data_IF_040616352698
#
_entry.id   IF_040616352698
#
_cell.length_a   1.000
_cell.length_b   1.000
_cell.length_c   1.000
_cell.angle_alpha   90.00
_cell.angle_beta   90.00
_cell.angle_gamma   90.00
#
_symmetry.space_group_name_H-M   'P 1'
#
loop_
_entity.id
_entity.type
_entity.pdbx_description
1 polymer ?
#
# COMPACT_ATOMS: atom_id res chain seq x y z
N UNK A 1 -6.39 9.94 -12.23
CA UNK A 1 -5.61 9.98 -11.67
C UNK A 1 -4.24 9.71 -12.54
N UNK A 2 -3.28 9.85 -12.09
CA UNK A 2 -2.14 10.12 -13.29
C UNK A 2 -0.93 9.68 -12.40
N UNK A 3 -0.21 8.21 -12.68
CA UNK A 3 0.92 7.84 -12.36
C UNK A 3 2.37 8.16 -12.97
N UNK A 4 2.77 8.98 -12.54
CA UNK A 4 4.06 9.62 -13.46
C UNK A 4 5.48 8.53 -12.93
N UNK A 5 5.90 7.93 -13.84
CA UNK A 5 6.75 7.25 -12.89
C UNK A 5 8.61 7.91 -12.83
N UNK A 6 8.56 9.07 -13.99
CA UNK A 6 9.82 9.66 -13.38
C UNK A 6 9.58 10.42 -12.09
N UNK A 7 8.64 11.47 -11.75
CA UNK A 7 8.01 11.40 -10.40
C UNK A 7 8.41 11.02 -9.46
N UNK A 8 7.72 9.24 -9.39
CA UNK A 8 7.67 8.39 -8.52
C UNK A 8 9.05 8.39 -8.23
N UNK A 9 10.16 8.21 -8.96
CA UNK A 9 11.75 7.69 -8.95
C UNK A 9 12.46 9.09 -8.20
N UNK A 10 11.89 10.22 -8.43
CA UNK A 10 12.20 11.10 -7.75
C UNK A 10 12.12 11.49 -6.20
N UNK A 11 11.46 10.81 -5.87
CA UNK A 11 11.17 10.42 -4.31
C UNK A 11 12.39 9.85 -3.52
N UNK A 12 12.56 10.78 -2.82
CA UNK A 12 13.44 9.96 -1.58
C UNK A 12 12.54 9.63 -0.41
N UNK A 13 12.70 8.26 -0.28
CA UNK A 13 12.54 7.87 1.01
C UNK A 13 13.39 7.52 2.49
N UNK A 14 14.67 7.94 1.76
CA UNK A 14 15.86 7.78 3.07
C UNK A 14 15.68 8.63 4.28
N UNK A 15 14.69 10.09 4.41
CA UNK A 15 14.61 10.51 5.62
C UNK A 15 13.59 10.14 6.40
N UNK A 16 13.09 9.03 5.91
CA UNK A 16 11.53 9.11 6.62
C UNK A 16 11.93 8.48 8.40
N UNK A 17 12.94 7.43 8.16
CA UNK A 17 13.63 6.67 9.15
C UNK A 17 14.75 7.17 10.15
N UNK A 18 14.86 8.98 9.72
CA UNK A 18 16.10 9.18 9.92
C UNK A 18 16.21 9.53 11.62
N UNK A 19 15.25 9.66 12.05
CA UNK A 19 14.66 10.07 13.48
C UNK A 19 14.35 8.96 14.41
N UNK A 20 13.73 7.84 14.30
CA UNK A 20 13.62 6.48 14.70
C UNK A 20 14.81 5.82 15.11
N UNK A 21 14.91 5.82 16.67
CA UNK A 21 15.56 4.80 16.92
C UNK A 21 14.64 3.75 17.81
N UNK A 22 14.25 2.86 17.00
CA UNK A 22 13.32 1.71 17.56
C UNK A 22 14.31 0.44 17.52
N UNK A 23 14.49 0.13 19.48
CA UNK A 23 14.71 -1.79 19.33
C UNK A 23 14.15 -2.67 18.77
N UNK A 24 15.03 -3.50 17.73
CA UNK A 24 15.05 -4.26 17.13
C UNK A 24 14.50 -4.25 15.76
N UNK A 25 14.23 -2.59 15.33
CA UNK A 25 14.08 -2.20 13.92
C UNK A 25 15.05 -2.62 12.91
N UNK A 26 15.31 -3.16 12.12
CA UNK A 26 16.26 -3.26 11.12
C UNK A 26 17.19 -1.53 10.79
N UNK A 27 18.27 -1.18 11.10
CA UNK A 27 19.23 0.21 10.75
C UNK A 27 18.16 1.01 9.82
N UNK A 28 17.44 1.84 9.50
CA UNK A 28 17.04 2.48 8.83
C UNK A 28 17.93 3.20 7.65
N UNK A 29 19.22 3.44 8.06
CA UNK A 29 20.11 3.93 7.42
C UNK A 29 21.83 2.73 6.88
N UNK A 30 21.07 1.45 6.72
CA UNK A 30 21.41 0.30 6.10
C UNK A 30 21.15 0.57 4.72
N UNK A 31 22.28 0.03 3.50
CA UNK A 31 21.91 0.55 2.22
C UNK A 31 21.26 -1.06 1.90
N UNK A 32 20.29 -1.69 2.75
CA UNK A 32 19.71 -2.95 2.28
C UNK A 32 18.63 -2.45 2.73
N UNK A 33 17.68 -1.45 3.38
CA UNK A 33 16.69 -0.93 4.54
C UNK A 33 16.04 -0.77 2.98
N UNK A 34 14.65 -1.19 2.92
CA UNK A 34 13.21 0.05 1.87
C UNK A 34 13.08 0.87 1.80
N UNK A 35 13.63 1.62 2.82
CA UNK A 35 13.77 3.27 2.21
C UNK A 35 14.78 3.73 2.01
N UNK A 36 15.97 2.64 0.97
CA UNK A 36 17.38 3.36 1.19
C UNK A 36 17.20 3.45 -0.38
N UNK A 37 17.71 5.08 -0.50
CA UNK A 37 17.75 5.38 -1.87
C UNK A 37 18.74 4.86 -2.70
N UNK A 38 19.71 4.22 -2.43
CA UNK A 38 20.32 2.99 -3.08
C UNK A 38 20.54 1.99 -3.41
N UNK A 39 18.95 1.61 -3.07
CA UNK A 39 18.35 -0.21 -3.26
C UNK A 39 17.74 -0.08 -5.13
N UNK A 40 18.63 -0.12 -5.89
CA UNK A 40 18.14 0.34 -7.16
C UNK A 40 17.49 -0.54 -7.62
N UNK A 41 16.78 -2.18 -7.31
CA UNK A 41 16.21 -2.70 -8.11
C UNK A 41 14.32 -2.62 -7.31
N UNK A 42 13.61 -3.04 -7.92
CA UNK A 42 11.74 -3.03 -8.53
C UNK A 42 11.12 -3.06 -6.87
N UNK A 43 12.43 -3.51 -5.83
CA UNK A 43 11.76 -3.27 -4.36
C UNK A 43 11.83 -1.99 -3.66
N UNK A 44 12.78 -1.05 -4.09
CA UNK A 44 12.87 0.45 -3.73
C UNK A 44 11.86 1.28 -4.24
N UNK A 45 11.16 1.21 -5.38
CA UNK A 45 10.28 1.84 -6.30
C UNK A 45 8.90 1.72 -5.07
N UNK A 46 8.38 0.35 -4.52
CA UNK A 46 7.39 0.17 -3.96
C UNK A 46 7.12 1.33 -3.05
N UNK A 47 8.10 1.95 -1.86
CA UNK A 47 7.26 2.81 -1.32
C UNK A 47 7.05 4.28 -1.40
N UNK A 48 8.77 4.47 -2.53
CA UNK A 48 8.07 5.45 -3.65
C UNK A 48 6.58 5.94 -3.97
N UNK A 49 6.16 4.57 -4.73
CA UNK A 49 4.97 4.70 -5.51
C UNK A 49 4.10 4.78 -4.14
N UNK A 50 4.27 4.07 -2.92
CA UNK A 50 2.97 4.32 -1.94
C UNK A 50 2.99 5.84 -1.50
N UNK A 51 4.36 6.89 -1.44
CA UNK A 51 4.46 7.92 -0.96
C UNK A 51 3.71 9.24 -2.31
N UNK A 52 4.10 8.90 -3.18
CA UNK A 52 3.57 9.49 -4.63
C UNK A 52 2.30 9.63 -4.37
N UNK A 53 1.45 8.11 -4.57
CA UNK A 53 -0.11 8.24 -3.96
C UNK A 53 -0.75 8.90 -3.06
N UNK A 54 -0.31 8.69 -1.79
CA UNK A 54 -0.31 9.92 -0.91
C UNK A 54 -0.63 11.39 -1.02
N UNK A 55 0.38 11.85 -1.81
CA UNK A 55 0.75 13.11 -2.19
C UNK A 55 -0.38 13.58 -3.50
N UNK A 56 -0.81 12.85 -4.23
CA UNK A 56 -1.92 13.17 -4.88
C UNK A 56 -3.21 13.83 -4.54
N UNK A 57 -3.52 13.51 -3.36
CA UNK A 57 -4.80 13.89 -2.83
C UNK A 57 -4.03 14.36 -1.22
N UNK A 58 -5.52 15.48 -0.77
CA UNK A 58 -5.74 16.05 -0.05
C UNK A 58 -6.86 15.63 1.17
N UNK A 59 -7.04 15.85 2.46
CA UNK A 59 -8.15 15.38 3.44
C UNK A 59 -8.59 13.72 3.16
N UNK A 60 -7.92 12.96 2.52
CA UNK A 60 -8.48 11.39 2.27
C UNK A 60 -8.09 10.35 3.43
N UNK A 61 -9.22 9.44 3.48
CA UNK A 61 -8.71 8.19 4.48
C UNK A 61 -7.72 7.14 2.98
N UNK A 62 -6.85 6.62 3.43
CA UNK A 62 -6.41 5.67 3.18
C UNK A 62 -6.18 4.73 4.27
N UNK A 63 -6.78 3.52 3.51
CA UNK A 63 -6.21 1.98 4.52
C UNK A 63 -5.29 1.15 4.19
N UNK A 64 -4.64 0.87 4.62
CA UNK A 64 -3.20 -0.22 4.50
C UNK A 64 -3.47 -1.22 5.54
N UNK A 65 -3.67 -2.46 4.23
CA UNK A 65 -4.03 -3.52 4.76
C UNK A 65 -2.80 -4.66 4.48
N UNK A 66 -2.34 -5.17 5.94
CA UNK A 66 -0.98 -5.79 6.02
C UNK A 66 -0.25 -4.87 6.93
N UNK A 67 0.49 -4.32 7.35
CA UNK A 67 1.15 -3.55 8.33
C UNK A 67 2.44 -4.08 8.68
N UNK A 68 2.40 -5.12 8.66
CA UNK A 68 3.98 -5.98 8.88
C UNK A 68 4.73 -4.92 10.16
N UNK A 69 5.93 -4.65 9.63
CA UNK A 69 7.26 -3.97 10.35
C UNK A 69 6.53 -2.53 9.89
N UNK A 70 5.73 -2.02 9.19
CA UNK A 70 5.00 -0.50 9.13
C UNK A 70 5.31 0.13 8.17
N UNK A 71 6.47 -0.35 7.16
CA UNK A 71 6.57 0.32 6.25
C UNK A 71 5.74 1.23 5.13
N UNK A 72 4.86 0.24 4.78
CA UNK A 72 3.51 0.79 3.78
C UNK A 72 3.06 1.94 4.87
N UNK A 73 3.05 1.56 6.02
CA UNK A 73 1.96 2.56 6.80
C UNK A 73 2.87 4.18 7.31
N UNK A 74 3.88 4.15 7.04
CA UNK A 74 4.83 4.87 7.16
C UNK A 74 5.12 5.89 5.85
N UNK A 75 5.25 5.20 4.78
CA UNK A 75 5.28 5.96 3.45
C UNK A 75 3.83 6.86 2.86
N UNK A 76 2.69 5.37 3.34
CA UNK A 76 1.37 6.30 3.20
C UNK A 76 1.27 7.60 3.97
N UNK A 77 2.21 7.69 5.36
CA UNK A 77 1.80 8.87 6.06
C UNK A 77 2.55 10.34 6.09
N UNK A 78 3.23 10.35 4.70
CA UNK A 78 3.89 10.94 4.52
C UNK A 78 3.25 12.61 4.02
N UNK A 79 1.78 12.15 3.66
CA UNK A 79 1.50 13.66 3.69
C UNK A 79 0.08 13.59 4.73
N UNK A 80 0.64 14.53 5.86
CA UNK A 80 0.02 14.89 7.03
C UNK A 80 -1.60 15.10 7.12
N UNK A 81 -1.73 15.54 6.20
CA UNK A 81 -3.67 16.07 5.64
C UNK A 81 -4.49 14.68 5.55
N UNK A 82 -3.93 13.78 5.21
CA UNK A 82 -4.43 12.31 4.80
C UNK A 82 -4.33 11.85 6.31
N UNK A 83 -5.39 10.84 6.24
CA UNK A 83 -5.68 10.10 7.23
C UNK A 83 -5.46 8.35 7.00
N UNK A 84 -4.30 8.09 7.95
CA UNK A 84 -4.21 6.49 7.30
C UNK A 84 -4.46 5.48 8.11
N UNK A 85 -5.59 4.39 8.20
CA UNK A 85 -5.82 3.43 8.72
C UNK A 85 -4.80 2.40 8.13
N UNK A 86 -4.00 1.68 9.35
CA UNK A 86 -3.35 0.62 9.00
C UNK A 86 -3.51 -0.68 9.80
N UNK A 87 -3.89 -1.97 9.22
CA UNK A 87 -4.44 -3.02 9.41
C UNK A 87 -3.31 -3.86 9.97
N UNK A 88 -3.71 -4.73 10.86
CA UNK A 88 -2.92 -6.15 10.74
C UNK A 88 -3.56 -7.34 12.26
N UNK A 89 -3.65 -8.52 11.59
CA UNK A 89 -4.05 -9.74 12.33
C UNK A 89 -3.12 -9.70 13.31
N UNK A 90 -2.13 -9.80 13.74
CA UNK A 90 -0.57 -9.84 14.36
C UNK A 90 -0.03 -8.50 14.38
N UNK A 91 0.17 -8.22 15.87
CA UNK A 91 0.71 -7.13 16.20
C UNK A 91 2.29 -7.82 16.73
N UNK A 92 3.26 -7.24 15.52
CA UNK A 92 4.32 -7.45 15.54
C UNK A 92 5.28 -6.40 16.46
N UNK A 93 4.46 -5.18 16.55
CA UNK A 93 5.48 -4.49 17.36
C UNK A 93 4.17 -3.80 17.91
N UNK A 94 4.41 -2.81 19.28
CA UNK A 94 3.78 -1.93 19.84
C UNK A 94 4.42 -0.59 19.04
N UNK A 95 3.99 -0.49 18.34
CA UNK A 95 4.60 0.83 17.67
C UNK A 95 4.36 2.16 18.85
N UNK A 96 5.47 3.19 18.82
CA UNK A 96 5.39 4.24 19.29
C UNK A 96 5.21 5.18 18.13
N UNK A 97 4.63 4.64 16.86
CA UNK A 97 4.69 5.40 15.77
C UNK A 97 3.65 6.66 16.17
N UNK A 98 2.53 6.92 17.07
CA UNK A 98 1.56 7.43 17.10
C UNK A 98 1.60 8.99 17.33
N UNK A 99 3.29 9.17 18.08
CA UNK A 99 3.67 10.62 18.27
C UNK A 99 4.41 10.89 17.23
N UNK A 100 4.64 10.32 16.18
CA UNK A 100 5.33 10.90 14.76
C UNK A 100 4.73 10.73 13.59
N UNK A 101 3.70 10.23 13.85
CA UNK A 101 2.75 10.24 12.90
C UNK A 101 1.63 10.83 13.18
N UNK A 102 1.13 11.56 13.66
CA UNK A 102 -0.37 11.74 14.42
C UNK A 102 -1.83 11.30 13.37
N UNK A 103 -1.10 11.70 11.95
CA UNK A 103 -2.19 10.69 11.40
C UNK A 103 -2.49 9.27 10.73
N UNK A 104 -1.54 8.72 11.44
CA UNK A 104 -1.65 7.37 11.46
C UNK A 104 -2.27 6.32 12.51
N UNK A 105 -3.41 5.73 12.22
CA UNK A 105 -4.57 4.53 13.65
C UNK A 105 -3.51 3.45 12.80
N UNK A 106 -3.49 2.50 14.00
CA UNK A 106 -3.16 1.04 14.17
C UNK A 106 -4.08 0.34 14.66
N UNK A 107 -4.53 -0.53 14.03
CA UNK A 107 -5.52 -1.82 14.91
C UNK A 107 -5.35 -2.86 14.41
N UNK A 108 -5.36 -3.86 15.19
CA UNK A 108 -5.48 -5.04 15.10
C UNK A 108 -6.25 -5.77 15.22
N UNK A 109 -6.45 -6.22 13.54
CA UNK A 109 -7.87 -6.91 13.17
C UNK A 109 -7.83 -6.63 11.74
N UNK A 110 -7.94 -8.26 11.52
CA UNK A 110 -8.25 -8.65 10.17
C UNK A 110 -9.43 -7.04 9.32
N UNK A 111 -8.58 -6.76 8.13
CA UNK A 111 -9.61 -6.15 7.65
C UNK A 111 -10.94 -6.50 6.65
N UNK A 112 -10.88 -7.87 6.45
CA UNK A 112 -12.29 -7.70 6.25
C UNK A 112 -13.23 -8.34 7.11
N UNK A 113 -12.79 -7.98 8.29
CA UNK A 113 -13.94 -7.74 9.63
C UNK A 113 -14.05 -6.55 9.88
N UNK A 114 -13.72 -5.62 9.14
CA UNK A 114 -13.91 -4.12 8.82
C UNK A 114 -15.61 -3.44 8.72
N UNK A 115 -15.96 -2.34 9.18
CA UNK A 115 -17.07 -1.95 8.70
C UNK A 115 -17.00 -1.43 7.04
N UNK A 116 -18.69 -1.71 6.48
CA UNK A 116 -18.27 -1.13 5.03
C UNK A 116 -18.14 0.05 5.08
N UNK A 117 -18.48 1.35 5.92
CA UNK A 117 -18.71 2.66 5.92
C UNK A 117 -17.23 3.06 6.09
N UNK A 118 -16.46 1.85 7.37
CA UNK A 118 -14.79 2.83 7.24
C UNK A 118 -14.57 2.32 5.95
N UNK A 119 -14.53 1.40 5.01
CA UNK A 119 -13.95 0.59 3.56
C UNK A 119 -13.82 1.88 2.38
N UNK A 120 -15.73 1.80 2.88
CA UNK A 120 -16.04 2.76 2.10
C UNK A 120 -15.81 4.54 2.24
N UNK A 121 -15.39 4.79 3.06
CA UNK A 121 -14.82 6.14 3.30
C UNK A 121 -13.49 6.31 2.70
N UNK A 122 -12.62 5.33 2.60
CA UNK A 122 -11.26 4.95 1.97
C UNK A 122 -11.06 5.31 0.76
N UNK A 123 -10.17 6.56 0.24
CA UNK A 123 -10.65 6.46 -1.68
C UNK A 123 -8.97 6.08 -2.25
N UNK A 124 -8.08 5.31 -1.14
CA UNK A 124 -7.43 4.29 -0.89
C UNK A 124 -6.97 3.10 -0.35
N UNK A 125 -6.79 2.42 -0.92
CA UNK A 125 -6.21 0.84 -0.29
C UNK A 125 -5.38 0.40 -0.52
N UNK A 126 -4.20 0.03 0.31
CA UNK A 126 -3.08 -0.56 -0.34
C UNK A 126 -3.24 -2.10 0.88
N UNK A 127 -3.09 -2.98 -0.10
CA UNK A 127 -3.56 -4.29 -0.10
C UNK A 127 -2.09 -5.59 0.22
N UNK A 128 -1.45 -5.47 0.89
CA UNK A 128 -0.40 -6.36 0.95
C UNK A 128 -0.93 -7.69 2.78
N UNK A 129 -1.58 -8.76 2.07
CA UNK A 129 -2.25 -9.56 3.03
C UNK A 129 -1.34 -10.70 3.08
N UNK A 130 -2.73 -11.31 2.88
CA UNK A 130 -2.08 -13.02 3.13
C UNK A 130 -1.09 -13.83 1.97
N UNK A 131 -1.12 -13.07 0.77
CA UNK A 131 -0.46 -13.61 -0.54
C UNK A 131 -0.45 -15.26 -1.06
N UNK A 132 -1.64 -15.74 -0.45
CA UNK A 132 -2.28 -17.10 -0.63
C UNK A 132 -3.67 -16.93 -1.60
N UNK A 133 -4.22 -15.84 -2.21
CA UNK A 133 -4.99 -15.24 -2.68
C UNK A 133 -6.44 -15.74 -2.11
N UNK A 134 -6.71 -16.50 -0.87
CA UNK A 134 -7.63 -16.68 -0.37
C UNK A 134 -8.13 -15.27 0.23
N UNK A 135 -7.76 -14.51 1.01
CA UNK A 135 -8.10 -13.45 1.64
C UNK A 135 -8.48 -11.78 0.64
N UNK A 136 -7.28 -12.40 -0.14
CA UNK A 136 -7.17 -11.21 -1.41
C UNK A 136 -8.99 -11.02 -1.93
N UNK A 137 -9.09 -12.66 -2.33
CA UNK A 137 -10.57 -13.05 -3.25
C UNK A 137 -11.42 -12.78 -2.20
N UNK A 138 -11.79 -12.71 -0.84
CA UNK A 138 -12.59 -12.14 -0.09
C UNK A 138 -12.98 -11.00 0.18
N UNK A 139 -11.61 -10.16 0.45
CA UNK A 139 -11.69 -8.79 0.10
C UNK A 139 -11.94 -7.83 -0.72
N UNK A 140 -11.54 -8.46 -2.24
CA UNK A 140 -12.35 -8.12 -3.50
C UNK A 140 -13.49 -8.25 -3.78
N UNK A 141 -14.31 -9.50 -3.04
CA UNK A 141 -15.62 -9.91 -3.64
C UNK A 141 -16.37 -8.66 -2.84
N UNK A 142 -15.57 -8.61 -1.15
CA UNK A 142 -16.51 -7.88 -0.16
C UNK A 142 -16.16 -6.22 -1.02
N UNK A 143 -15.42 -5.71 -1.59
CA UNK A 143 -15.38 -3.94 -2.20
C UNK A 143 -16.65 -4.19 -3.25
N UNK A 144 -16.32 -5.08 -3.83
CA UNK A 144 -17.69 -5.11 -5.16
C UNK A 144 -19.12 -5.44 -4.40
N UNK A 145 -19.33 -6.08 -3.81
CA UNK A 145 -20.58 -6.82 -2.62
C UNK A 145 -20.84 -4.94 -2.43
N UNK A 146 -19.97 -4.61 -1.92
CA UNK A 146 -20.54 -3.04 -0.98
C UNK A 146 -20.62 -1.84 -1.84
N UNK A 147 -19.86 -2.30 -3.30
CA UNK A 147 -20.33 -0.94 -4.45
C UNK A 147 -18.99 -0.10 -3.85
N UNK A 148 -17.80 -0.18 -3.42
CA UNK A 148 -16.66 0.52 -3.34
C UNK A 148 -16.18 1.38 -4.53
N UNK A 149 -16.27 2.93 -4.12
CA UNK A 149 -15.39 3.49 -5.13
C UNK A 149 -14.29 4.08 -4.42
N UNK A 150 -12.95 3.83 -5.13
CA UNK A 150 -11.88 4.10 -4.87
C UNK A 150 -10.82 3.75 -5.71
N UNK A 151 -9.48 3.68 -4.79
CA UNK A 151 -8.27 3.29 -5.67
C UNK A 151 -8.05 1.91 -5.19
N UNK A 152 -7.37 0.29 -5.57
CA UNK A 152 -7.23 0.05 -4.81
C UNK A 152 -5.34 -0.64 -5.52
N UNK A 153 -4.67 -0.45 -4.37
CA UNK A 153 -2.83 -1.13 -4.97
C UNK A 153 -2.82 -1.84 -4.51
N UNK A 154 -2.56 -3.41 -4.95
CA UNK A 154 -2.11 -4.38 -4.66
C UNK A 154 -0.78 -5.11 -4.98
N UNK A 155 -0.40 -5.65 -3.70
CA UNK A 155 1.62 -6.54 -3.88
C UNK A 155 1.01 -7.91 -4.09
N UNK A 156 2.32 -8.44 -4.80
CA UNK A 156 2.51 -9.61 -5.19
C UNK A 156 1.45 -10.37 -6.06
N UNK A 157 1.32 -9.29 -7.17
CA UNK A 157 0.08 -10.23 -8.05
C UNK A 157 0.94 -10.90 -8.75
N UNK A 158 2.30 -11.53 -8.97
CA UNK A 158 2.86 -12.21 -9.53
C UNK A 158 4.02 -13.01 -8.90
N UNK A 159 3.63 -13.61 -8.03
CA UNK A 159 4.45 -14.08 -6.31
C UNK A 159 4.97 -15.54 -6.77
N UNK A 160 6.13 -15.93 -7.25
CA UNK A 160 5.79 -17.20 -7.74
C UNK A 160 5.97 -18.19 -6.97
N UNK A 161 6.11 -18.18 -6.09
CA UNK A 161 5.67 -19.10 -5.55
C UNK A 161 4.07 -19.41 -4.82
N UNK A 162 3.27 -18.56 -5.09
CA UNK A 162 1.69 -18.52 -4.91
C UNK A 162 0.95 -18.11 -6.27
N UNK A 163 0.77 -19.35 -7.32
CA UNK A 163 0.31 -19.06 -8.46
C UNK A 163 -0.81 -18.40 -8.48
N UNK A 164 -1.59 -18.78 -7.25
CA UNK A 164 -2.93 -18.33 -7.13
C UNK A 164 -3.23 -17.14 -7.24
N UNK A 165 -2.12 -16.10 -6.83
CA UNK A 165 -2.00 -14.67 -6.40
C UNK A 165 -2.58 -13.63 -8.46
N UNK A 166 -1.23 -14.94 -9.31
CA UNK A 166 -2.08 -14.31 -9.97
C UNK A 166 -3.06 -14.90 -11.12
N UNK A 167 -3.66 -15.70 -10.75
CA UNK A 167 -5.22 -16.64 -11.02
C UNK A 167 -6.03 -15.57 -10.45
N UNK A 168 -5.42 -14.94 -8.97
CA UNK A 168 -6.95 -14.36 -8.44
C UNK A 168 -6.88 -12.88 -9.27
N UNK A 169 -4.90 -12.20 -9.12
CA UNK A 169 -5.68 -11.31 -10.15
C UNK A 169 -6.21 -11.00 -11.75
N UNK A 170 -6.00 -12.18 -12.47
CA UNK A 170 -6.42 -12.39 -13.51
C UNK A 170 -7.98 -12.53 -13.35
N UNK A 171 -8.48 -12.88 -12.53
CA UNK A 171 -10.07 -12.88 -12.27
C UNK A 171 -10.67 -11.63 -12.38
N UNK A 172 -10.56 -10.51 -11.64
CA UNK A 172 -10.49 -9.18 -11.09
C UNK A 172 -11.39 -8.96 -12.60
N UNK A 173 -12.60 -8.16 -12.98
CA UNK A 173 -12.97 -7.73 -14.02
C UNK A 173 -13.38 -6.38 -13.73
N UNK A 174 -12.79 -5.27 -12.93
CA UNK A 174 -13.11 -4.28 -12.82
C UNK A 174 -11.85 -3.87 -13.36
N UNK A 175 -11.73 -2.21 -13.65
CA UNK A 175 -10.18 -2.12 -14.81
C UNK A 175 -9.39 -2.12 -13.58
N UNK A 176 -8.22 -2.17 -14.60
CA UNK A 176 -7.09 -2.55 -13.34
C UNK A 176 -6.30 -2.49 -14.41
N UNK A 177 -4.36 -2.12 -14.20
CA UNK A 177 -3.67 -2.09 -14.67
C UNK A 177 -2.24 -2.66 -13.82
N UNK A 178 -1.00 -3.41 -14.85
CA UNK A 178 0.10 -4.47 -13.78
C UNK A 178 0.70 -2.55 -13.88
N UNK A 179 1.32 -2.31 -12.99
CA UNK A 179 2.31 -1.66 -12.75
C UNK A 179 3.30 -1.64 -12.02
N UNK A 180 4.17 -3.07 -12.12
CA UNK A 180 4.87 -4.03 -11.80
C UNK A 180 6.43 -3.08 -11.89
N UNK A 181 6.56 -2.34 -13.09
CA UNK A 181 7.70 -1.48 -13.26
C UNK A 181 7.56 0.20 -12.37
N UNK A 182 7.01 0.11 -11.84
CA UNK A 182 7.14 0.95 -10.89
C UNK A 182 7.31 0.72 -9.12
N UNK A 183 6.52 -0.59 -8.99
CA UNK A 183 6.08 -1.14 -7.58
C UNK A 183 6.88 -2.00 -7.32
N UNK A 184 6.44 -3.40 -6.86
CA UNK A 184 7.34 -4.22 -5.71
C UNK A 184 7.83 -5.41 -7.06
N UNK A 185 8.72 -5.92 -6.78
CA UNK A 185 9.51 -6.99 -8.09
C UNK A 185 8.65 -8.20 -7.97
N UNK A 186 7.63 -8.54 -7.45
CA UNK A 186 6.49 -9.36 -7.36
C UNK A 186 5.17 -8.80 -8.22
N UNK A 187 5.32 -7.93 -8.19
CA UNK A 187 4.12 -7.23 -8.43
C UNK A 187 3.40 -6.62 -8.28
N UNK A 188 2.99 -5.54 -8.39
CA UNK A 188 2.11 -4.40 -8.27
C UNK A 188 0.77 -3.94 -9.23
N UNK A 189 -0.18 -4.44 -8.86
CA UNK A 189 -1.42 -3.93 -9.15
C UNK A 189 -2.09 -2.98 -8.89
N UNK A 190 -2.61 -2.08 -9.85
CA UNK A 190 -3.60 -1.12 -9.65
C UNK A 190 -4.80 -1.05 -10.09
N UNK A 191 -6.24 -1.30 -8.92
CA UNK A 191 -7.31 -1.46 -9.50
C UNK A 191 -8.69 -0.10 -9.16
N UNK A 192 -8.88 0.44 -10.71
CA UNK A 192 -9.78 1.33 -10.19
C UNK A 192 -11.27 0.91 -10.57
N UNK A 193 -12.17 0.79 -8.95
CA UNK A 193 -13.29 0.84 -8.47
C UNK A 193 -13.64 2.12 -9.17
N UNK A 194 -13.69 2.73 -10.02
CA UNK A 194 -14.30 3.94 -10.07
C UNK A 194 -14.99 3.67 -11.09
N UNK A 195 -14.13 2.59 -12.22
CA UNK A 195 -14.50 2.33 -13.51
C UNK A 195 -14.70 3.08 -14.46
N UNK A 196 -14.33 4.09 -14.57
CA UNK A 196 -14.28 5.84 -15.21
C UNK A 196 -13.06 5.54 -16.69
N UNK A 197 -12.14 5.10 -16.30
CA UNK A 197 -11.47 5.63 -17.56
C UNK A 197 -10.60 6.28 -17.51
N UNK A 198 -9.88 6.84 -15.99
CA UNK A 198 -9.75 8.39 -15.52
C UNK A 198 -8.21 7.90 -15.34
N UNK A 199 -7.74 6.79 -15.12
CA UNK A 199 -6.27 6.63 -14.94
C UNK A 199 -4.84 6.73 -16.06
N UNK A 200 -4.30 7.46 -15.66
CA UNK A 200 -3.35 7.72 -17.13
C UNK A 200 -1.84 7.12 -16.49
N UNK A 201 -1.40 6.28 -17.24
CA UNK A 201 0.03 6.10 -16.85
C UNK A 201 1.24 6.73 -17.89
N UNK A 202 1.90 7.37 -16.91
CA UNK A 202 3.23 8.52 -18.34
C UNK A 202 4.68 7.39 -17.45
N UNK A 203 4.91 6.45 -18.50
CA UNK A 203 6.61 5.91 -18.18
C UNK A 203 7.77 6.65 -18.45
#
# INVERSE_FOLDING_TARGET
MIIDYKKIREISTHSYMKNYDFPGYPNPLDDTHHFSDKRSNSGGEHYKLLTYLTMLFDDIVIIDAGTNWGDSAIALSQNPKNKIISYDIEHIWEFPFSANFPNLEFKKMDINDESSDVINSAKIIFLDIAHDATQEWKFTDMLTRIGYKGYVLCDDIHLPWSPMMETWWNSINVEKYDITDIGHTWGTGLINYYNDGNIQIIK
#
